data_IF_916848258885
#
_entry.id   IF_916848258885
#
_cell.length_a   1.000
_cell.length_b   1.000
_cell.length_c   1.000
_cell.angle_alpha   90.00
_cell.angle_beta   90.00
_cell.angle_gamma   90.00
#
_symmetry.space_group_name_H-M   'P 1'
#
loop_
_entity.id
_entity.type
_entity.pdbx_description
1 polymer ?
#
# COMPACT_ATOMS: atom_id res chain seq x y z
N UNK A 1 -17.51 -31.34 -11.55
CA UNK A 1 -17.91 -29.83 -10.74
C UNK A 1 -16.55 -29.42 -10.81
N UNK A 2 -16.26 -28.42 -11.32
CA UNK A 2 -15.45 -27.20 -11.23
C UNK A 2 -15.40 -26.90 -10.42
N UNK A 3 -13.63 -26.97 -8.51
CA UNK A 3 -13.75 -26.19 -7.81
C UNK A 3 -13.93 -24.94 -7.85
N UNK A 4 -14.73 -24.17 -7.38
CA UNK A 4 -14.68 -22.94 -7.38
C UNK A 4 -13.76 -22.42 -6.70
N UNK A 5 -12.87 -22.56 -5.84
CA UNK A 5 -11.58 -22.37 -5.52
C UNK A 5 -10.45 -22.37 -6.09
N UNK A 6 -10.62 -22.56 -7.27
CA UNK A 6 -9.32 -22.88 -8.03
C UNK A 6 -10.14 -21.83 -9.54
N UNK A 7 -10.36 -20.86 -9.39
CA UNK A 7 -10.99 -19.69 -10.37
C UNK A 7 -9.71 -18.65 -10.69
N UNK A 8 -9.33 -18.38 -11.75
CA UNK A 8 -7.91 -17.72 -12.18
C UNK A 8 -9.12 -15.98 -11.78
N UNK A 9 -7.81 -15.67 -10.65
CA UNK A 9 -7.87 -14.17 -10.27
C UNK A 9 -7.19 -12.81 -10.96
N UNK A 10 -7.29 -12.04 -11.38
CA UNK A 10 -7.00 -10.85 -12.29
C UNK A 10 -6.65 -9.60 -11.68
N UNK A 11 -5.49 -8.84 -11.77
CA UNK A 11 -5.71 -7.37 -11.45
C UNK A 11 -4.65 -6.77 -11.82
N UNK A 12 -5.38 -5.57 -13.05
CA UNK A 12 -4.72 -5.11 -13.94
C UNK A 12 -3.23 -6.33 -14.75
N UNK A 13 -1.62 -5.90 -15.17
CA UNK A 13 -1.17 -7.02 -15.69
C UNK A 13 -0.89 -8.31 -14.55
N UNK A 14 -1.18 -8.38 -13.42
CA UNK A 14 -1.11 -9.46 -12.89
C UNK A 14 -2.29 -10.36 -12.66
N UNK A 15 -2.25 -11.87 -13.11
CA UNK A 15 -2.82 -12.95 -12.75
C UNK A 15 -2.42 -13.43 -12.31
N UNK A 16 -2.87 -14.46 -11.49
CA UNK A 16 -2.86 -15.19 -10.16
C UNK A 16 -4.05 -17.14 -10.49
N UNK A 17 -3.23 -17.40 -10.99
CA UNK A 17 -3.93 -19.10 -11.25
C UNK A 17 -3.26 -20.38 -10.80
N UNK A 18 -4.63 -21.54 -10.72
CA UNK A 18 -4.20 -22.60 -10.32
C UNK A 18 -2.77 -23.10 -11.17
N UNK A 19 -1.89 -23.91 -10.54
CA UNK A 19 -0.31 -24.42 -11.20
C UNK A 19 -1.03 -25.60 -11.33
N UNK A 20 -0.05 -26.54 -12.20
CA UNK A 20 0.32 -27.88 -11.95
C UNK A 20 0.14 -28.51 -11.15
N UNK A 21 0.79 -28.14 -10.33
CA UNK A 21 0.89 -28.77 -8.73
C UNK A 21 -0.65 -28.27 -8.17
N UNK A 22 -1.29 -29.35 -7.52
CA UNK A 22 -2.36 -29.27 -7.28
C UNK A 22 -2.99 -27.98 -5.39
N UNK A 23 -1.64 -28.03 -5.00
CA UNK A 23 -1.37 -26.98 -3.41
C UNK A 23 -0.91 -25.84 -4.50
N UNK A 24 -0.27 -25.54 -5.61
CA UNK A 24 0.34 -24.69 -5.75
C UNK A 24 -0.67 -23.67 -7.27
N UNK A 25 -0.11 -21.93 -6.53
CA UNK A 25 -0.62 -21.10 -7.47
C UNK A 25 0.44 -20.42 -8.34
N UNK A 26 0.62 -19.78 -9.67
CA UNK A 26 1.13 -19.42 -9.99
C UNK A 26 0.82 -17.62 -10.27
N UNK A 27 1.73 -16.74 -10.13
CA UNK A 27 1.46 -15.27 -10.88
C UNK A 27 2.43 -15.27 -11.38
N UNK A 28 1.62 -14.72 -12.71
CA UNK A 28 2.43 -13.61 -13.36
C UNK A 28 1.90 -12.40 -13.75
N UNK A 29 3.08 -11.83 -14.67
CA UNK A 29 3.00 -10.27 -14.30
C UNK A 29 2.84 -9.27 -15.88
N UNK A 30 2.67 -10.52 -16.75
CA UNK A 30 2.43 -10.45 -18.36
C UNK A 30 2.23 -12.21 -18.70
N UNK A 31 1.92 -12.24 -20.12
CA UNK A 31 1.16 -13.42 -20.57
C UNK A 31 2.74 -14.09 -20.80
N UNK A 32 3.92 -13.55 -21.34
CA UNK A 32 5.07 -13.69 -21.77
C UNK A 32 5.43 -14.19 -20.71
N UNK A 33 5.59 -13.08 -19.16
CA UNK A 33 6.47 -13.27 -17.57
C UNK A 33 6.28 -14.76 -17.33
N UNK A 34 7.86 -15.09 -17.23
CA UNK A 34 7.57 -16.26 -16.31
C UNK A 34 6.50 -16.12 -14.93
N UNK A 35 6.01 -17.30 -14.23
CA UNK A 35 5.43 -17.60 -13.36
C UNK A 35 6.47 -17.96 -12.44
N UNK A 36 5.78 -16.96 -10.96
CA UNK A 36 6.33 -17.63 -9.77
C UNK A 36 5.04 -18.34 -9.01
N UNK A 37 5.50 -20.00 -8.74
CA UNK A 37 4.65 -20.52 -8.40
C UNK A 37 4.87 -20.32 -6.34
N UNK A 38 3.90 -20.66 -5.77
CA UNK A 38 3.85 -20.66 -3.89
C UNK A 38 2.24 -21.40 -3.52
N UNK A 39 1.82 -21.95 -2.27
CA UNK A 39 1.50 -22.10 -1.83
C UNK A 39 0.27 -21.19 -1.62
N UNK A 40 -1.18 -21.67 -1.75
CA UNK A 40 -2.00 -20.43 -1.46
C UNK A 40 -1.90 -19.83 -0.01
N UNK A 41 -1.60 -19.83 0.70
CA UNK A 41 -0.97 -19.49 2.37
C UNK A 41 -0.19 -18.67 2.34
N UNK A 42 1.13 -18.73 0.87
CA UNK A 42 2.50 -18.15 1.07
C UNK A 42 2.00 -16.73 0.37
N UNK A 43 0.61 -17.04 -0.60
CA UNK A 43 0.07 -15.75 -1.19
C UNK A 43 -1.01 -14.88 -0.26
N UNK A 44 -1.57 -15.34 0.71
CA UNK A 44 -2.27 -14.47 1.43
C UNK A 44 -1.06 -13.65 2.19
N UNK A 45 -0.25 -14.75 3.08
CA UNK A 45 0.73 -13.98 3.71
C UNK A 45 1.30 -12.39 3.24
N UNK A 46 1.52 -12.22 1.46
CA UNK A 46 2.22 -11.53 1.23
C UNK A 46 1.21 -10.42 0.86
N UNK A 47 0.02 -10.75 -0.06
CA UNK A 47 -0.74 -9.65 0.39
C UNK A 47 -1.17 -8.97 1.70
N UNK A 48 -1.38 -9.35 2.93
CA UNK A 48 -1.54 -9.39 4.18
C UNK A 48 -0.05 -8.10 4.05
N UNK A 49 1.13 -8.22 4.41
CA UNK A 49 2.10 -7.46 4.36
C UNK A 49 2.42 -6.43 3.46
N UNK A 50 1.48 -6.47 1.95
CA UNK A 50 1.05 -5.66 0.92
C UNK A 50 0.34 -4.26 1.67
N UNK A 51 -0.76 -4.94 2.26
CA UNK A 51 -1.56 -4.15 2.90
C UNK A 51 -0.97 -3.37 3.65
N UNK A 52 -0.46 -4.00 4.92
CA UNK A 52 0.25 -3.32 5.94
C UNK A 52 1.66 -2.25 5.93
N UNK A 53 1.67 -2.46 4.60
CA UNK A 53 3.02 -1.63 3.76
C UNK A 53 2.22 -0.64 3.17
N UNK A 54 1.51 -0.62 2.70
CA UNK A 54 0.46 0.59 1.66
C UNK A 54 -0.12 1.24 3.23
N UNK A 55 -0.61 0.77 4.07
CA UNK A 55 -1.24 1.30 5.36
C UNK A 55 -0.14 2.39 6.24
N UNK A 56 1.22 1.85 6.21
CA UNK A 56 2.40 2.69 6.61
C UNK A 56 2.72 3.71 5.96
N UNK A 57 2.78 3.45 4.33
CA UNK A 57 2.88 4.29 3.66
C UNK A 57 1.62 6.10 3.95
N UNK A 58 0.64 5.34 3.93
CA UNK A 58 -0.32 6.21 4.05
C UNK A 58 0.05 7.39 5.68
N UNK A 59 0.15 6.55 6.72
CA UNK A 59 0.07 7.02 7.64
C UNK A 59 1.35 8.30 7.95
N UNK A 60 2.28 7.51 7.02
CA UNK A 60 3.68 8.56 7.03
C UNK A 60 3.65 10.09 6.29
N UNK A 61 2.91 9.68 5.23
CA UNK A 61 2.36 10.95 4.48
C UNK A 61 1.70 11.44 4.60
N UNK A 62 0.56 11.17 5.81
CA UNK A 62 -0.44 12.01 6.69
C UNK A 62 0.21 12.36 8.00
N UNK A 63 1.54 12.26 8.09
CA UNK A 63 2.26 12.78 9.59
C UNK A 63 3.53 13.98 8.67
N UNK A 64 3.39 13.98 7.36
CA UNK A 64 4.09 14.41 6.75
C UNK A 64 3.08 16.19 6.21
N UNK A 65 1.90 16.04 5.52
CA UNK A 65 1.06 17.32 5.57
C UNK A 65 1.01 17.71 7.14
N UNK A 66 0.51 17.35 7.74
CA UNK A 66 0.22 17.71 9.58
C UNK A 66 1.96 18.68 9.37
N UNK A 67 2.59 17.97 9.34
CA UNK A 67 3.80 18.84 9.83
C UNK A 67 4.23 20.15 8.84
N UNK A 68 3.81 19.73 7.42
CA UNK A 68 3.89 20.78 7.16
C UNK A 68 2.90 22.23 7.26
N UNK A 69 0.79 21.47 7.34
CA UNK A 69 0.87 22.71 7.77
C UNK A 69 0.88 23.28 8.98
N UNK A 70 1.39 22.54 10.34
CA UNK A 70 1.94 23.36 11.12
C UNK A 70 3.43 24.14 11.34
N UNK A 71 4.02 23.73 10.13
CA UNK A 71 5.20 24.83 9.89
C UNK A 71 4.77 26.36 9.19
N UNK A 72 3.27 25.82 8.46
CA UNK A 72 2.97 27.36 7.88
C UNK A 72 2.32 27.67 8.72
N UNK A 73 1.78 27.11 9.63
CA UNK A 73 0.68 28.01 10.41
C UNK A 73 1.53 29.07 11.39
N UNK A 74 2.55 27.91 11.75
CA UNK A 74 3.22 28.74 12.87
C UNK A 74 4.58 29.91 12.08
N UNK A 75 5.30 30.24 10.72
CA UNK A 75 5.20 31.07 9.79
C UNK A 75 4.59 32.31 9.45
N UNK A 76 3.32 31.95 9.28
CA UNK A 76 2.00 32.72 9.13
C UNK A 76 1.97 33.42 11.07
N UNK A 77 2.28 32.83 11.77
CA UNK A 77 1.55 33.26 13.31
C UNK A 77 3.03 34.10 13.70
N UNK A 78 4.41 33.77 12.97
CA UNK A 78 5.54 34.48 12.68
C UNK A 78 6.18 35.72 12.45
N UNK A 79 5.32 35.80 10.72
CA UNK A 79 4.83 36.88 10.28
C UNK A 79 3.66 37.96 10.48
N UNK A 80 2.94 37.79 11.59
CA UNK A 80 1.71 38.49 11.61
C UNK A 80 2.08 39.28 13.20
N UNK A 81 2.13 40.28 13.27
CA UNK A 81 1.86 41.28 13.98
C UNK A 81 2.79 41.09 15.70
N UNK A 82 3.89 42.34 15.47
CA UNK A 82 4.23 42.58 16.83
C UNK A 82 3.27 42.92 17.56
N UNK A 83 2.53 42.14 18.50
CA UNK A 83 1.53 42.64 19.23
C UNK A 83 2.64 43.32 20.48
N UNK A 84 2.95 44.48 20.68
CA UNK A 84 3.39 45.02 21.41
C UNK A 84 3.56 44.71 22.78
N UNK A 85 4.40 44.11 23.75
CA UNK A 85 4.29 43.73 24.96
C UNK A 85 3.83 45.44 25.87
N UNK A 86 2.76 45.59 26.31
CA UNK A 86 2.05 46.49 27.16
C UNK A 86 2.09 46.67 28.61
N UNK A 87 4.08 46.02 28.59
CA UNK A 87 4.57 46.72 29.98
C UNK A 87 5.68 47.02 29.95
N UNK A 88 6.13 47.58 28.90
CA UNK A 88 7.89 48.03 28.34
C UNK A 88 7.84 49.66 28.86
#
# INVERSE_FOLDING_TARGET
>A
MPDPRRKLISSGTLSLAPADAPEKWAVRASEDAPAVEARWGDWVRLAKRILDADALSRELEGRGDAWDLGHAAGAADASGSDTPNPFR
#
